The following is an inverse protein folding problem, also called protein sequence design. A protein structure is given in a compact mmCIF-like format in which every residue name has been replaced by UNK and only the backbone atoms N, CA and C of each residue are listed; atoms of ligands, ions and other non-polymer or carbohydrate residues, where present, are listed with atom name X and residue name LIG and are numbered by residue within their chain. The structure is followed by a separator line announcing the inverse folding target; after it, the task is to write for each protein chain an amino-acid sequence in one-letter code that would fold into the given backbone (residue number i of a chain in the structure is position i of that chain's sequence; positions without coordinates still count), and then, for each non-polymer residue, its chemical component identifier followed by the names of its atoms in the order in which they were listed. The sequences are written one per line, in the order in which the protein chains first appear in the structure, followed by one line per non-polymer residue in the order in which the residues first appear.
data_IF_078988840316
#
_entry.id   IF_078988840316
#
_cell.length_a   1.000
_cell.length_b   1.000
_cell.length_c   1.000
_cell.angle_alpha   90.00
_cell.angle_beta   90.00
_cell.angle_gamma   90.00
#
_symmetry.space_group_name_H-M   'P 1'
#
loop_
_entity.id
_entity.type
_entity.pdbx_description
1 polymer ?
#
# COMPACT_ATOMS: atom_id res chain seq x y z
N UNK A 1 -3.51 12.55 -11.22
CA UNK A 1 -1.63 12.66 -10.78
C UNK A 1 -1.71 11.14 -10.94
N UNK A 2 0.13 11.04 -11.66
CA UNK A 2 0.49 9.23 -11.38
C UNK A 2 -0.11 8.08 -10.95
N UNK A 3 -0.11 8.52 -9.73
CA UNK A 3 -0.10 7.63 -8.43
C UNK A 3 -1.86 7.77 -8.17
N UNK A 4 -2.86 8.45 -8.57
CA UNK A 4 -4.27 8.26 -8.05
C UNK A 4 -4.60 7.85 -9.27
N UNK A 5 -4.57 7.92 -10.47
CA UNK A 5 -4.83 7.49 -11.57
C UNK A 5 -4.47 5.91 -11.71
N UNK A 6 -3.35 5.50 -11.16
CA UNK A 6 -2.67 4.01 -11.65
C UNK A 6 -3.17 3.04 -10.03
N UNK A 7 -3.18 3.63 -8.79
CA UNK A 7 -3.35 2.65 -7.88
C UNK A 7 -4.65 3.12 -6.82
N UNK A 8 -5.08 4.71 -7.02
CA UNK A 8 -6.48 4.90 -6.31
C UNK A 8 -5.35 5.79 -5.25
N UNK A 9 -4.14 5.86 -5.30
CA UNK A 9 -2.82 6.45 -3.48
C UNK A 9 -3.22 8.10 -3.81
N UNK A 10 -4.20 8.80 -3.08
CA UNK A 10 -3.76 10.43 -2.97
C UNK A 10 -2.36 10.29 -2.28
N UNK A 11 -1.75 11.49 -2.83
CA UNK A 11 -0.56 12.01 -1.89
C UNK A 11 -0.91 12.46 -0.16
N UNK A 12 -2.08 12.99 -0.36
CA UNK A 12 -2.75 13.79 1.03
C UNK A 12 -2.24 12.54 2.26
N UNK A 13 -2.72 11.54 1.86
CA UNK A 13 -3.04 10.53 2.66
C UNK A 13 -1.55 9.46 2.90
N UNK A 14 -0.67 9.31 2.40
CA UNK A 14 0.33 9.12 3.08
C UNK A 14 1.41 10.31 3.61
N UNK A 15 1.50 11.65 2.81
CA UNK A 15 1.87 12.63 3.22
C UNK A 15 2.95 12.64 2.02
N UNK A 16 3.22 14.13 1.71
CA UNK A 16 4.21 14.88 0.54
C UNK A 16 5.65 14.33 0.58
N UNK A 17 5.89 14.21 1.83
CA UNK A 17 7.45 14.42 2.34
C UNK A 17 7.68 12.64 1.72
N UNK A 18 6.80 11.59 2.37
CA UNK A 18 7.21 10.36 1.95
C UNK A 18 7.38 10.78 0.26
N UNK A 19 6.60 11.17 -0.58
CA UNK A 19 6.23 11.11 -1.91
C UNK A 19 7.59 11.71 -2.76
N UNK A 20 7.91 12.77 -2.55
CA UNK A 20 8.95 13.45 -2.53
C UNK A 20 10.41 12.49 -2.72
N UNK A 21 10.02 11.70 -1.25
CA UNK A 21 11.86 10.93 -0.59
C UNK A 21 12.00 9.83 -1.55
N UNK A 22 10.34 9.21 -2.02
CA UNK A 22 10.33 8.09 -3.15
C UNK A 22 10.73 8.76 -4.42
N UNK A 23 10.27 9.73 -4.98
CA UNK A 23 10.57 9.65 -6.07
C UNK A 23 12.08 10.22 -6.86
N UNK A 24 13.03 10.90 -5.05
CA UNK A 24 14.17 11.77 -5.39
C UNK A 24 15.13 10.10 -5.33
N UNK A 25 14.50 9.18 -4.42
CA UNK A 25 15.16 7.92 -4.32
C UNK A 25 15.14 6.91 -5.54
N UNK A 26 13.97 6.75 -6.40
CA UNK A 26 13.67 6.23 -7.74
C UNK A 26 14.34 6.88 -9.20
N UNK A 27 14.85 8.26 -8.85
CA UNK A 27 15.35 9.30 -10.01
C UNK A 27 16.76 8.96 -9.72
N UNK A 28 17.10 9.31 -8.12
CA UNK A 28 18.65 8.77 -8.13
C UNK A 28 19.09 6.92 -8.50
N UNK A 29 18.04 6.05 -8.18
CA UNK A 29 18.18 4.70 -8.99
C UNK A 29 18.62 4.55 -10.48
N UNK A 30 17.73 4.84 -11.02
CA UNK A 30 17.20 4.71 -12.64
C UNK A 30 18.40 6.28 -13.07
N UNK A 31 19.31 6.70 -12.48
CA UNK A 31 20.40 7.53 -13.00
C UNK A 31 19.65 8.50 -13.91
N UNK A 32 18.64 9.42 -13.48
CA UNK A 32 17.92 10.29 -14.27
C UNK A 32 18.77 11.87 -13.92
N UNK A 33 19.13 12.41 -14.74
CA UNK A 33 19.86 14.00 -14.57
C UNK A 33 18.51 14.53 -14.03
N UNK A 34 17.24 14.94 -14.40
CA UNK A 34 16.51 15.97 -13.44
C UNK A 34 15.36 15.08 -13.28
N UNK A 35 13.92 15.73 -13.09
CA UNK A 35 12.92 15.35 -12.66
C UNK A 35 12.22 15.03 -13.89
N UNK A 36 12.27 16.16 -15.00
CA UNK A 36 12.15 15.94 -16.37
C UNK A 36 12.10 14.31 -16.94
N UNK A 37 13.78 14.19 -17.18
CA UNK A 37 14.36 13.10 -17.21
C UNK A 37 13.43 12.13 -16.77
N UNK A 38 13.12 12.05 -15.19
CA UNK A 38 12.80 11.22 -14.35
C UNK A 38 11.55 10.96 -14.88
N UNK A 39 11.28 12.09 -15.19
CA UNK A 39 9.48 11.43 -15.79
C UNK A 39 8.97 11.39 -17.07
N UNK A 40 9.77 11.54 -18.36
CA UNK A 40 9.70 10.42 -19.22
C UNK A 40 9.91 9.11 -18.80
N UNK A 41 11.00 8.90 -18.29
CA UNK A 41 11.21 7.36 -18.16
C UNK A 41 10.16 6.73 -17.11
N UNK A 42 9.26 7.20 -16.02
CA UNK A 42 8.39 6.91 -15.30
C UNK A 42 7.05 6.54 -16.46
N UNK A 43 6.83 7.51 -17.31
CA UNK A 43 5.50 7.66 -18.48
C UNK A 43 5.99 6.47 -19.19
N UNK A 44 7.00 5.74 -19.62
CA UNK A 44 7.29 4.79 -20.93
C UNK A 44 7.75 3.60 -20.36
N UNK A 45 8.15 3.84 -19.34
CA UNK A 45 8.68 2.30 -18.69
C UNK A 45 8.08 1.69 -17.33
N UNK A 46 6.81 0.16 -17.98
CA UNK A 46 6.51 -0.06 -16.67
C UNK A 46 7.02 -0.59 -15.72
N UNK A 47 8.42 -0.92 -15.49
CA UNK A 47 9.21 -1.74 -14.73
C UNK A 47 9.51 -0.27 -13.58
N UNK A 48 9.58 1.23 -14.34
CA UNK A 48 10.00 1.91 -13.11
C UNK A 48 8.66 2.70 -12.17
N UNK A 49 7.53 2.56 -13.63
CA UNK A 49 5.84 2.65 -12.68
C UNK A 49 6.00 1.60 -11.22
N UNK A 50 6.18 0.51 -11.76
CA UNK A 50 6.12 -0.54 -10.77
C UNK A 50 6.92 -0.07 -9.59
N UNK A 51 8.02 0.19 -9.71
CA UNK A 51 9.04 0.55 -8.80
C UNK A 51 8.60 1.92 -8.01
N UNK A 52 8.27 2.61 -8.54
CA UNK A 52 7.88 3.99 -8.04
C UNK A 52 6.54 3.54 -6.84
N UNK A 53 5.04 2.79 -7.28
CA UNK A 53 4.55 2.50 -6.28
C UNK A 53 5.34 1.45 -5.54
N UNK A 54 6.53 0.48 -5.29
CA UNK A 54 6.83 -0.21 -3.91
C UNK A 54 7.53 0.83 -3.12
N UNK A 55 7.80 1.98 -3.83
CA UNK A 55 8.69 2.48 -2.77
C UNK A 55 7.93 3.35 -2.15
N UNK A 56 6.51 4.27 -2.82
CA UNK A 56 5.49 4.47 -2.05
C UNK A 56 4.94 3.75 -1.10
N UNK A 57 4.04 2.85 -1.49
CA UNK A 57 3.34 2.13 -0.75
C UNK A 57 4.28 1.39 0.65
N UNK A 58 3.39 1.99 1.80
CA UNK A 58 4.24 1.01 3.07
C UNK A 58 4.24 -0.11 3.05
N UNK A 59 5.46 -1.00 3.30
CA UNK A 59 5.54 -2.36 3.41
C UNK A 59 5.35 -2.84 4.55
N UNK A 60 4.90 -1.97 5.87
CA UNK A 60 5.23 -2.44 6.92
C UNK A 60 3.83 -2.73 7.03
N UNK A 61 3.17 -4.21 7.31
CA UNK A 61 1.89 -4.62 8.16
C UNK A 61 3.04 -5.42 9.14
N UNK A 62 2.56 -4.69 10.60
CA UNK A 62 2.92 -5.45 12.30
C UNK A 62 1.91 -6.45 11.93
N UNK A 63 2.41 -7.62 12.61
CA UNK A 63 1.53 -8.81 13.35
C UNK A 63 1.20 -8.16 14.50
N UNK A 64 -0.44 -8.42 14.41
CA UNK A 64 -1.50 -7.99 15.46
C UNK A 64 -0.88 -6.39 15.78
N UNK A 65 -0.73 -5.33 14.69
CA UNK A 65 -0.79 -3.89 14.75
C UNK A 65 -1.73 -3.50 15.74
N UNK A 66 -2.74 -3.92 15.82
CA UNK A 66 -3.99 -3.87 16.94
C UNK A 66 -4.49 -4.74 17.53
N UNK A 67 -4.15 -5.27 18.58
CA UNK A 67 -4.22 -6.38 19.69
C UNK A 67 -5.49 -6.55 19.47
N UNK A 68 -6.17 -5.77 19.83
CA UNK A 68 -7.56 -5.31 20.76
C UNK A 68 -8.38 -5.89 19.73
N UNK A 69 -8.15 -5.85 18.03
CA UNK A 69 -8.80 -6.16 16.85
C UNK A 69 -9.20 -7.31 16.95
N UNK A 70 -8.46 -8.16 17.18
CA UNK A 70 -8.12 -9.49 17.07
C UNK A 70 -8.70 -10.45 18.63
N UNK A 71 -8.59 -9.67 19.91
CA UNK A 71 -9.24 -9.71 20.65
C UNK A 71 -11.19 -9.71 20.62
N UNK A 72 -11.41 -8.54 20.11
CA UNK A 72 -12.75 -8.79 19.37
C UNK A 72 -13.12 -9.43 18.77
N UNK A 73 -12.48 -9.95 17.30
CA UNK A 73 -12.77 -10.95 16.38
C UNK A 73 -12.99 -11.99 17.31
N UNK A 74 -11.99 -12.52 17.97
CA UNK A 74 -11.67 -13.66 18.91
C UNK A 74 -13.69 -14.05 19.62
N UNK A 75 -13.55 -13.04 19.87
CA UNK A 75 -15.21 -12.79 20.79
C UNK A 75 -16.23 -13.15 20.02
N UNK A 76 -16.30 -12.49 18.93
CA UNK A 76 -17.11 -12.26 17.77
C UNK A 76 -17.63 -13.77 17.21
N UNK A 77 -16.17 -14.72 17.12
CA UNK A 77 -16.26 -15.82 16.22
C UNK A 77 -16.77 -16.95 17.44
N UNK A 78 -16.55 -16.76 18.52
CA UNK A 78 -16.64 -17.57 19.78
C UNK A 78 -18.53 -17.61 19.66
N UNK A 79 -18.83 -16.30 20.04
CA UNK A 79 -20.01 -16.21 19.94
C UNK A 79 -21.27 -16.70 18.72
N UNK A 80 -20.27 -16.27 17.31
CA UNK A 80 -20.41 -17.08 16.13
C UNK A 80 -20.88 -18.25 15.98
N UNK A 81 -19.98 -19.22 16.63
CA UNK A 81 -20.00 -20.74 16.49
C UNK A 81 -20.74 -21.07 17.39
N UNK A 82 -21.31 -20.53 18.85
CA UNK A 82 -22.27 -21.20 19.55
C UNK A 82 -23.68 -20.75 18.88
N UNK A 83 -24.29 -19.84 17.94
CA UNK A 83 -24.70 -19.39 17.63
C UNK A 83 -25.38 -20.58 16.21
N UNK A 84 -24.16 -20.82 15.86
CA UNK A 84 -24.85 -21.90 14.38
C UNK A 84 -24.44 -22.89 14.97
N UNK A 85 -24.57 -23.58 15.98
CA UNK A 85 -25.08 -24.79 16.71
C UNK A 85 -24.65 -25.92 16.36
N UNK A 86 -23.07 -26.28 15.24
CA UNK A 86 -22.64 -26.96 14.68
C UNK A 86 -23.41 -27.15 13.18
N UNK A 87 -24.40 -26.19 12.43
CA UNK A 87 -24.33 -25.68 11.59
C UNK A 87 -23.30 -24.89 10.62
N UNK A 88 -22.70 -25.53 9.42
CA UNK A 88 -21.07 -25.52 8.96
C UNK A 88 -21.48 -24.07 8.17
N UNK A 89 -20.87 -22.80 8.52
CA UNK A 89 -21.35 -21.72 7.88
C UNK A 89 -20.64 -21.44 6.32
N UNK A 90 -21.28 -20.80 5.36
CA UNK A 90 -21.44 -20.74 3.78
C UNK A 90 -20.13 -21.14 3.49
N UNK A 91 -19.98 -21.88 2.29
CA UNK A 91 -18.57 -22.26 1.51
C UNK A 91 -18.75 -21.26 0.38
#
# INVERSE_FOLDING_TARGET
SFLKDRIGLDVTSVGEAIIERALRQRAKAANCADSDDYWHLLISSPQEQQALIEAVIVPETWFFRYPESFVTLGMLARERIASLAGVRPLR
#
